data_IF_422712590619
#
_entry.id   IF_422712590619
#
_cell.length_a   1.000
_cell.length_b   1.000
_cell.length_c   1.000
_cell.angle_alpha   90.00
_cell.angle_beta   90.00
_cell.angle_gamma   90.00
#
_symmetry.space_group_name_H-M   'P 1'
#
loop_
_entity.id
_entity.type
_entity.pdbx_description
1 polymer ?
#
# COMPACT_ATOMS: atom_id res chain seq x y z
N UNK A 1 -3.51 -10.45 20.31
CA UNK A 1 -4.67 -11.24 19.75
C UNK A 1 -5.70 -10.09 18.78
N UNK A 2 -5.84 -9.01 19.45
CA UNK A 2 -6.58 -7.99 18.73
C UNK A 2 -6.00 -6.80 17.38
N UNK A 3 -4.99 -6.91 17.09
CA UNK A 3 -3.75 -6.12 16.59
C UNK A 3 -3.85 -7.55 15.42
N UNK A 4 -3.76 -8.95 15.85
CA UNK A 4 -3.50 -9.24 14.56
C UNK A 4 -5.32 -10.13 14.04
N UNK A 5 -6.30 -9.67 14.73
CA UNK A 5 -7.60 -9.96 14.10
C UNK A 5 -7.75 -8.75 12.97
N UNK A 6 -7.55 -7.21 13.69
CA UNK A 6 -7.69 -6.34 12.69
C UNK A 6 -6.93 -6.28 11.38
N UNK A 7 -5.34 -6.88 11.37
CA UNK A 7 -4.50 -7.21 10.53
C UNK A 7 -5.36 -8.07 9.18
N UNK A 8 -5.93 -9.17 9.85
CA UNK A 8 -6.09 -10.24 9.15
C UNK A 8 -7.77 -10.10 8.39
N UNK A 9 -8.95 -9.63 9.45
CA UNK A 9 -9.73 -9.58 8.43
C UNK A 9 -9.76 -8.30 8.06
N UNK A 10 -9.28 -6.59 8.74
CA UNK A 10 -9.26 -5.92 8.34
C UNK A 10 -8.42 -5.84 6.48
N UNK A 11 -7.60 -6.59 6.53
CA UNK A 11 -7.05 -6.78 5.03
C UNK A 11 -7.31 -7.79 4.52
N UNK A 12 -8.19 -8.58 4.85
CA UNK A 12 -8.98 -9.62 4.13
C UNK A 12 -10.43 -8.67 3.57
N UNK A 13 -10.80 -7.76 4.52
CA UNK A 13 -12.00 -7.03 3.47
C UNK A 13 -11.48 -6.04 3.06
N UNK A 14 -10.47 -5.20 2.91
CA UNK A 14 -10.14 -4.75 2.32
C UNK A 14 -9.16 -4.54 0.78
N UNK A 15 -8.55 -6.14 0.79
CA UNK A 15 -8.67 -6.68 -0.18
C UNK A 15 -9.74 -6.89 -0.98
N UNK A 16 -10.78 -7.45 -0.41
CA UNK A 16 -12.13 -7.60 -1.14
C UNK A 16 -12.47 -6.17 -1.91
N UNK A 17 -12.92 -5.50 -0.82
CA UNK A 17 -13.16 -3.87 -1.25
C UNK A 17 -12.46 -3.08 -2.26
N UNK A 18 -11.28 -3.61 -2.67
CA UNK A 18 -10.03 -3.16 -3.50
C UNK A 18 -10.41 -3.27 -4.59
N UNK A 19 -10.95 -4.92 -5.08
CA UNK A 19 -11.16 -5.11 -6.12
C UNK A 19 -12.14 -5.14 -6.67
N UNK A 20 -13.39 -5.12 -5.78
CA UNK A 20 -14.61 -4.24 -6.23
C UNK A 20 -14.97 -3.20 -7.00
N UNK A 21 -14.03 -2.52 -6.14
CA UNK A 21 -14.11 -0.86 -6.31
C UNK A 21 -13.41 -1.10 -7.88
N UNK A 22 -12.14 -0.99 -7.59
CA UNK A 22 -11.66 -0.84 -8.64
C UNK A 22 -12.16 -1.49 -9.99
N UNK A 23 -12.74 -2.99 -10.36
CA UNK A 23 -13.63 -3.36 -11.28
C UNK A 23 -14.58 -2.46 -11.79
N UNK A 24 -15.25 -1.97 -10.71
CA UNK A 24 -16.37 -1.02 -10.79
C UNK A 24 -15.95 0.73 -11.59
N UNK A 25 -15.13 1.00 -11.26
CA UNK A 25 -14.54 2.36 -11.53
C UNK A 25 -13.51 2.33 -12.87
N UNK A 26 -12.62 0.92 -12.80
CA UNK A 26 -12.12 0.83 -14.05
C UNK A 26 -13.08 0.50 -14.91
N UNK A 27 -13.75 -0.07 -15.23
CA UNK A 27 -14.81 -0.47 -16.50
C UNK A 27 -15.37 1.54 -16.87
N UNK A 28 -15.44 2.36 -16.31
CA UNK A 28 -15.74 3.42 -16.62
C UNK A 28 -14.71 4.06 -17.02
N UNK A 29 -13.25 4.45 -16.58
CA UNK A 29 -11.75 4.66 -17.10
C UNK A 29 -10.66 4.23 -16.04
N UNK A 30 -10.12 3.07 -16.89
CA UNK A 30 -9.05 1.98 -16.42
C UNK A 30 -7.64 3.06 -15.32
N UNK A 31 -7.59 4.34 -15.34
CA UNK A 31 -6.99 4.55 -14.66
C UNK A 31 -7.19 4.81 -12.83
N UNK A 32 -8.36 4.46 -13.31
CA UNK A 32 -8.77 4.44 -11.39
C UNK A 32 -8.97 3.35 -10.93
N UNK A 33 -8.16 2.45 -11.39
CA UNK A 33 -7.23 0.85 -10.92
C UNK A 33 -5.77 1.64 -10.76
N UNK A 34 -5.50 2.36 -10.79
CA UNK A 34 -4.22 3.48 -9.77
C UNK A 34 -4.40 4.39 -8.92
N UNK A 35 -5.27 5.57 -9.64
CA UNK A 35 -6.01 6.28 -8.94
C UNK A 35 -6.54 5.81 -7.18
N UNK A 36 -7.30 5.01 -7.38
CA UNK A 36 -8.13 4.67 -6.62
C UNK A 36 -6.68 4.51 -5.41
N UNK A 37 -6.01 3.57 -5.57
CA UNK A 37 -4.70 3.39 -4.59
C UNK A 37 -3.73 3.97 -3.90
N UNK A 38 -3.96 5.33 -4.74
CA UNK A 38 -3.05 6.68 -4.39
C UNK A 38 -3.90 7.39 -3.49
N UNK A 39 -5.63 7.44 -3.58
CA UNK A 39 -5.68 8.36 -3.19
C UNK A 39 -6.43 7.79 -1.39
N UNK A 40 -6.93 6.68 -1.34
CA UNK A 40 -6.81 5.90 -0.33
C UNK A 40 -5.79 5.55 0.46
N UNK A 41 -4.52 5.44 -0.11
CA UNK A 41 -3.35 5.65 0.60
C UNK A 41 -2.48 7.15 1.30
N UNK A 42 -3.13 7.94 0.90
CA UNK A 42 -3.37 9.36 1.05
C UNK A 42 -4.05 9.83 1.98
N UNK A 43 -5.42 9.50 1.81
CA UNK A 43 -6.44 9.28 2.94
C UNK A 43 -6.10 8.23 4.21
N UNK A 44 -5.34 7.53 4.38
CA UNK A 44 -5.07 6.72 5.46
C UNK A 44 -3.70 7.72 6.09
N UNK A 45 -3.24 8.17 5.56
CA UNK A 45 -1.99 8.68 6.14
C UNK A 45 -2.18 9.19 7.48
N UNK A 46 -2.92 10.55 7.65
CA UNK A 46 -3.06 11.05 8.80
C UNK A 46 -3.88 9.68 9.68
N UNK A 47 -4.62 9.30 9.27
CA UNK A 47 -5.07 8.17 10.72
C UNK A 47 -3.55 7.26 11.00
N UNK A 48 -2.78 6.93 9.98
CA UNK A 48 -1.53 6.10 10.17
C UNK A 48 -1.23 7.23 11.48
N UNK A 49 -0.34 8.28 11.19
CA UNK A 49 -0.07 9.17 11.95
C UNK A 49 -0.63 9.37 13.55
N UNK A 50 -1.81 9.54 13.43
CA UNK A 50 -2.65 9.48 14.67
C UNK A 50 -2.57 8.37 15.75
N UNK A 51 -2.39 6.79 15.00
CA UNK A 51 -2.49 5.85 15.37
C UNK A 51 -1.23 5.59 16.09
N UNK A 52 0.22 5.93 15.34
CA UNK A 52 1.35 5.92 15.79
C UNK A 52 1.66 6.66 17.06
N UNK A 53 1.28 8.27 17.26
CA UNK A 53 1.44 9.08 17.68
C UNK A 53 0.39 9.02 18.94
N UNK A 54 -0.40 8.03 19.04
CA UNK A 54 -1.41 7.62 20.16
C UNK A 54 -0.90 7.82 21.75
N UNK A 55 -0.97 8.18 22.75
CA UNK A 55 -0.69 8.27 24.00
C UNK A 55 -1.37 6.15 24.80
N UNK A 56 -2.22 5.88 24.40
CA UNK A 56 -2.64 4.89 24.45
C UNK A 56 -2.98 3.61 23.82
N UNK A 57 -2.54 2.33 24.16
CA UNK A 57 -2.89 0.94 22.94
C UNK A 57 -4.23 1.49 22.81
N UNK A 58 -5.34 1.89 23.16
CA UNK A 58 -6.99 1.52 22.98
C UNK A 58 -6.76 2.49 21.42
N UNK A 59 -6.55 4.16 22.09
CA UNK A 59 -6.72 4.97 20.68
C UNK A 59 -5.86 4.56 19.75
N UNK A 60 -4.57 4.33 19.85
CA UNK A 60 -3.56 3.45 18.65
C UNK A 60 -4.75 2.80 17.61
N UNK A 61 -5.07 1.34 18.58
CA UNK A 61 -6.04 0.80 17.81
C UNK A 61 -7.35 1.12 16.84
N UNK A 62 -7.83 2.00 17.76
CA UNK A 62 -8.94 3.16 16.87
C UNK A 62 -8.66 3.70 15.57
N UNK A 63 -7.62 4.57 15.34
CA UNK A 63 -6.83 5.03 13.98
C UNK A 63 -6.44 4.13 13.46
N UNK A 64 -6.35 3.02 13.64
CA UNK A 64 -5.02 2.01 12.96
C UNK A 64 -6.00 1.08 12.03
N UNK A 65 -7.55 1.34 12.67
CA UNK A 65 -8.60 0.53 12.54
C UNK A 65 -8.74 0.69 10.46
N UNK A 66 -8.25 1.87 10.07
CA UNK A 66 -8.51 2.60 8.39
C UNK A 66 -7.30 2.13 7.74
N UNK A 67 -6.06 2.12 8.20
CA UNK A 67 -5.02 2.06 7.59
C UNK A 67 -4.57 0.50 7.24
N UNK A 68 -5.43 -0.58 8.17
CA UNK A 68 -5.20 -1.67 8.47
C UNK A 68 -6.62 -2.06 7.47
N UNK A 69 -7.42 -1.83 6.90
CA UNK A 69 -8.65 -2.00 5.82
C UNK A 69 -7.99 -1.55 4.46
N UNK A 70 -7.64 -0.52 4.69
CA UNK A 70 -6.66 0.16 3.21
C UNK A 70 -5.71 -0.30 3.12
N UNK A 71 -4.73 -1.03 4.00
CA UNK A 71 -3.28 -1.41 3.93
C UNK A 71 -2.88 -2.16 2.49
N UNK A 72 -3.75 -3.03 2.65
CA UNK A 72 -4.02 -3.97 1.57
C UNK A 72 -4.62 -4.02 -0.01
N UNK A 73 -5.11 -2.56 0.08
CA UNK A 73 -5.82 -1.95 -1.37
C UNK A 73 -4.72 -2.20 -2.37
N UNK A 74 -3.72 -1.96 -2.38
CA UNK A 74 -2.83 -2.00 -3.99
C UNK A 74 -2.75 -2.97 -4.25
N UNK A 75 -2.75 -4.36 -3.65
CA UNK A 75 -2.18 -5.31 -4.26
C UNK A 75 -2.89 -5.68 -5.27
N UNK A 76 -4.31 -6.24 -5.06
CA UNK A 76 -4.89 -6.24 -6.06
C UNK A 76 -5.25 -6.12 -7.55
N UNK A 77 -5.66 -4.50 -7.52
CA UNK A 77 -5.25 -3.40 -8.73
C UNK A 77 -3.63 -3.45 -9.31
N UNK A 78 -3.03 -3.20 -8.50
CA UNK A 78 -1.52 -3.38 -9.20
C UNK A 78 -0.98 -4.29 -9.65
N UNK A 79 -1.52 -5.73 -9.38
CA UNK A 79 -1.35 -7.27 -9.96
C UNK A 79 -2.37 -7.18 -11.00
N UNK A 80 -3.61 -6.75 -11.16
CA UNK A 80 -4.50 -6.80 -12.24
C UNK A 80 -3.90 -5.86 -13.85
N UNK A 81 -3.23 -4.55 -13.28
CA UNK A 81 -2.52 -3.70 -14.26
C UNK A 81 -1.50 -4.00 -14.70
N UNK A 82 -0.37 -4.71 -13.78
CA UNK A 82 0.84 -5.46 -14.08
C UNK A 82 0.29 -6.80 -15.16
N UNK A 83 -0.47 -7.61 -14.85
CA UNK A 83 -1.04 -8.42 -16.29
C UNK A 83 -1.91 -8.23 -17.16
N UNK A 84 -2.01 -6.29 -17.66
CA UNK A 84 -2.55 -6.04 -18.56
C UNK A 84 -1.43 -5.67 -19.33
N UNK A 85 -0.14 -5.08 -18.67
CA UNK A 85 0.88 -4.53 -19.39
C UNK A 85 2.09 -5.72 -19.93
N UNK A 86 2.09 -6.66 -19.19
CA UNK A 86 2.83 -8.11 -20.10
C UNK A 86 2.27 -8.96 -20.81
N UNK A 87 2.78 -9.56 -21.68
CA UNK A 87 1.97 -10.75 -22.47
C UNK A 87 1.75 -11.72 -21.62
N UNK A 88 1.26 -12.60 -22.24
CA UNK A 88 0.63 -13.69 -20.96
C UNK A 88 1.47 -14.83 -20.59
N UNK A 89 2.44 -14.83 -21.51
CA UNK A 89 3.69 -15.80 -21.45
C UNK A 89 5.06 -15.14 -20.21
N UNK A 90 4.66 -13.80 -19.95
CA UNK A 90 5.57 -13.22 -19.09
C UNK A 90 4.76 -12.58 -17.61
N UNK A 91 3.30 -13.12 -17.60
CA UNK A 91 2.37 -12.74 -16.04
C UNK A 91 2.97 -13.56 -14.96
N UNK A 92 3.26 -14.62 -15.09
CA UNK A 92 3.83 -15.58 -13.82
C UNK A 92 5.65 -15.04 -13.69
N UNK A 93 6.43 -14.53 -14.79
CA UNK A 93 7.59 -14.21 -13.54
C UNK A 93 7.35 -12.65 -13.56
N UNK A 94 6.42 -11.82 -14.20
CA UNK A 94 5.84 -10.93 -13.45
C UNK A 94 5.64 -10.15 -12.27
N UNK A 95 4.95 -11.08 -11.77
CA UNK A 95 4.05 -11.45 -10.46
C UNK A 95 5.16 -12.12 -9.43
N UNK A 96 6.12 -13.15 -10.19
CA UNK A 96 7.34 -13.83 -9.22
C UNK A 96 8.15 -12.21 -8.38
N UNK A 97 8.70 -11.11 -9.61
CA UNK A 97 9.10 -9.79 -9.45
C UNK A 97 8.97 -9.11 -8.85
N UNK A 98 7.30 -8.94 -9.16
CA UNK A 98 6.66 -8.18 -8.05
C UNK A 98 6.57 -8.22 -6.51
N UNK A 99 5.77 -10.23 -5.80
CA UNK A 99 6.40 -10.35 -4.76
C UNK A 99 7.74 -10.53 -4.07
N UNK A 100 8.74 -10.62 -4.91
CA UNK A 100 9.76 -10.73 -4.35
C UNK A 100 10.34 -9.39 -4.59
N UNK A 101 10.43 -8.10 -4.71
CA UNK A 101 10.52 -6.72 -4.58
C UNK A 101 9.43 -6.35 -3.21
N UNK A 102 8.15 -6.69 -3.25
CA UNK A 102 7.43 -6.50 -2.17
C UNK A 102 7.97 -7.38 -0.76
N UNK A 103 8.37 -8.51 -1.15
CA UNK A 103 9.20 -9.11 0.34
C UNK A 103 9.95 -8.68 1.14
N UNK A 104 11.15 -7.75 -0.42
CA UNK A 104 12.18 -7.74 0.20
C UNK A 104 12.36 -6.50 1.10
N UNK A 105 11.68 -5.14 0.26
CA UNK A 105 11.33 -4.25 0.97
C UNK A 105 10.09 -4.10 2.33
N UNK A 106 9.04 -4.65 2.24
CA UNK A 106 8.43 -4.79 3.06
C UNK A 106 8.20 -5.51 4.18
N UNK A 107 8.63 -6.90 3.85
CA UNK A 107 8.69 -7.86 5.41
C UNK A 107 10.66 -7.83 5.95
N UNK A 108 11.57 -7.56 4.75
CA UNK A 108 12.99 -7.53 5.36
C UNK A 108 13.32 -5.85 5.38
N UNK A 109 13.12 -5.33 4.45
CA UNK A 109 14.36 -3.65 4.80
C UNK A 109 13.22 -2.75 5.57
N UNK A 110 12.03 -3.15 5.28
CA UNK A 110 10.59 -1.64 6.35
C UNK A 110 11.12 -1.99 7.73
N UNK A 111 11.24 -3.21 8.10
CA UNK A 111 10.45 -3.54 9.81
C UNK A 111 12.44 -2.99 10.11
N UNK A 112 13.46 -3.39 9.08
CA UNK A 112 15.38 -3.46 9.45
C UNK A 112 15.02 -1.77 9.56
N UNK A 113 14.94 -1.08 8.93
CA UNK A 113 14.76 0.74 8.55
C UNK A 113 14.10 1.38 10.01
N UNK A 114 12.54 0.71 10.14
CA UNK A 114 11.93 1.15 11.63
C UNK A 114 12.45 0.81 12.71
N UNK A 115 12.69 -0.60 13.02
CA UNK A 115 14.05 -0.69 13.80
C UNK A 115 15.16 -0.12 14.38
N UNK A 116 15.89 0.30 13.08
CA UNK A 116 17.41 1.35 13.71
C UNK A 116 16.81 2.58 13.76
N UNK A 117 15.63 2.97 13.01
CA UNK A 117 14.95 4.61 13.61
C UNK A 117 14.45 4.67 15.33
N UNK A 118 13.80 3.61 15.56
CA UNK A 118 12.96 3.40 16.84
C UNK A 118 14.73 3.77 17.67
N UNK A 119 15.44 2.93 17.46
CA UNK A 119 16.78 2.74 18.54
C UNK A 119 17.81 4.16 18.41
N UNK A 120 18.09 4.64 17.58
CA UNK A 120 18.26 6.03 17.51
C UNK A 120 17.42 7.41 18.08
N UNK A 121 15.85 6.94 17.55
CA UNK A 121 14.81 7.91 18.16
C UNK A 121 14.88 7.63 19.76
N UNK A 122 15.17 7.12 20.63
CA UNK A 122 14.80 6.16 21.72
C UNK A 122 15.85 6.92 23.10
N UNK A 123 16.93 7.27 22.61
CA UNK A 123 17.66 8.13 23.79
C UNK A 123 16.97 9.66 24.03
N UNK A 124 16.42 10.23 23.46
CA UNK A 124 15.84 11.28 23.61
C UNK A 124 14.14 11.06 23.40
N UNK A 125 13.50 10.16 22.91
CA UNK A 125 11.88 10.21 23.09
C UNK A 125 11.43 9.09 24.14
N UNK A 126 11.90 7.93 24.39
CA UNK A 126 11.89 7.13 24.89
C UNK A 126 10.92 6.08 24.21
N UNK A 127 10.01 5.54 25.39
CA UNK A 127 9.17 4.61 24.83
C UNK A 127 8.23 5.56 22.98
N UNK A 128 8.36 6.35 23.27
CA UNK A 128 7.81 7.01 21.73
C UNK A 128 8.46 6.76 20.30
N UNK A 129 9.99 6.64 20.52
CA UNK A 129 10.78 6.34 19.86
C UNK A 129 10.08 5.31 18.81
N UNK A 130 9.38 4.53 18.82
CA UNK A 130 8.72 3.23 17.71
C UNK A 130 7.60 4.10 17.22
N UNK A 131 6.51 4.66 17.58
CA UNK A 131 5.87 5.60 17.62
C UNK A 131 5.94 6.77 16.43
N UNK A 132 7.59 7.53 16.70
CA UNK A 132 7.74 8.34 15.46
C UNK A 132 8.24 7.59 14.64
N UNK A 133 9.85 6.61 14.36
CA UNK A 133 9.70 6.01 13.64
C UNK A 133 8.80 5.43 12.72
N UNK A 134 7.72 4.92 12.94
CA UNK A 134 6.72 4.65 12.15
C UNK A 134 5.55 5.57 11.63
N UNK A 135 5.86 6.43 12.40
CA UNK A 135 4.96 7.97 11.64
C UNK A 135 5.79 8.39 10.46
N UNK A 136 6.89 8.41 10.36
CA UNK A 136 8.15 8.95 9.89
C UNK A 136 7.95 8.24 7.91
N UNK A 137 7.76 7.03 8.22
CA UNK A 137 7.54 5.85 7.78
C UNK A 137 6.36 6.10 6.92
N UNK A 138 5.34 6.83 7.09
CA UNK A 138 3.91 7.12 6.63
C UNK A 138 4.59 8.35 5.35
N UNK A 139 6.01 9.04 4.93
CA UNK A 139 6.29 9.28 3.91
C UNK A 139 6.63 8.99 2.73
N UNK A 140 6.84 7.97 3.41
CA UNK A 140 6.94 6.64 2.23
C UNK A 140 6.17 6.54 1.11
N UNK A 141 4.84 5.72 2.07
CA UNK A 141 3.71 5.51 1.81
C UNK A 141 3.24 6.58 1.50
N UNK A 142 2.86 7.70 1.39
CA UNK A 142 2.80 9.16 0.94
C UNK A 142 3.21 9.16 -0.32
N UNK A 143 4.61 9.34 -0.38
CA UNK A 143 5.23 9.32 -1.93
C UNK A 143 5.18 8.28 -2.70
N UNK A 144 5.07 7.09 -1.98
CA UNK A 144 4.37 5.94 -3.45
C UNK A 144 2.63 6.03 -3.92
N UNK A 145 2.09 6.66 -3.50
CA UNK A 145 0.78 7.35 -3.24
C UNK A 145 0.92 8.00 -4.28
N UNK A 146 1.42 9.23 -4.70
CA UNK A 146 1.94 9.92 -5.41
C UNK A 146 2.47 9.34 -6.76
N UNK A 147 2.92 8.56 -6.58
CA UNK A 147 3.27 7.60 -7.98
C UNK A 147 2.33 6.96 -8.55
N UNK A 148 1.50 6.30 -7.83
CA UNK A 148 -0.05 5.86 -8.39
C UNK A 148 -0.47 6.78 -9.15
N UNK A 149 -0.90 8.06 -8.64
CA UNK A 149 -1.16 9.27 -9.27
C UNK A 149 -0.90 9.50 -10.65
N UNK A 150 0.37 9.66 -10.37
CA UNK A 150 1.13 9.79 -11.66
C UNK A 150 0.74 8.83 -12.41
N UNK A 151 1.35 7.52 -12.16
CA UNK A 151 1.41 5.95 -12.85
C UNK A 151 0.25 6.36 -14.03
N UNK A 152 -1.16 6.30 -13.32
CA UNK A 152 -2.66 6.61 -13.73
C UNK A 152 -2.74 7.51 -14.75
N UNK A 153 -1.95 8.53 -15.01
CA UNK A 153 -2.21 9.26 -16.28
C UNK A 153 -1.49 8.90 -17.51
N UNK A 154 -0.56 8.18 -17.50
CA UNK A 154 0.02 7.26 -18.63
C UNK A 154 -1.03 6.01 -18.86
N UNK A 155 -1.29 5.40 -17.85
CA UNK A 155 -1.86 3.77 -17.60
C UNK A 155 -2.53 3.34 -19.37
N UNK A 156 -3.51 4.63 -19.79
CA UNK A 156 -4.51 3.58 -21.06
C UNK A 156 -3.92 3.96 -21.74
N UNK A 157 -2.76 4.56 -21.62
CA UNK A 157 -1.51 4.62 -23.32
C UNK A 157 -1.18 3.73 -23.00
N UNK A 158 -0.55 3.27 -22.21
CA UNK A 158 0.91 2.10 -22.12
C UNK A 158 -0.21 0.66 -22.18
N UNK A 159 -1.38 0.26 -21.82
CA UNK A 159 -2.22 -0.71 -22.41
C UNK A 159 -2.11 -0.30 -23.54
N UNK A 160 -3.10 0.17 -23.93
CA UNK A 160 -3.05 0.49 -25.56
C UNK A 160 -1.44 0.03 -26.71
N UNK A 161 -0.55 0.48 -26.37
CA UNK A 161 1.08 0.19 -26.50
C UNK A 161 1.27 -1.38 -26.03
N UNK A 162 1.05 -1.49 -25.13
CA UNK A 162 0.95 -3.32 -24.86
C UNK A 162 0.66 -4.09 -25.87
N UNK A 163 -0.84 -3.56 -25.75
CA UNK A 163 -1.86 -4.37 -26.72
C UNK A 163 -1.56 -4.71 -28.44
N UNK A 164 -0.59 -3.50 -28.50
CA UNK A 164 -0.40 -3.37 -30.07
C UNK A 164 0.90 -3.96 -30.42
N UNK A 165 1.81 -4.20 -29.39
CA UNK A 165 2.89 -5.47 -29.57
C UNK A 165 2.88 -6.66 -28.98
N UNK A 166 1.57 -6.74 -28.54
CA UNK A 166 0.89 -8.08 -28.61
C UNK A 166 0.01 -8.62 -29.93
N UNK A 167 -0.14 -8.25 -30.92
CA UNK A 167 -0.54 -8.27 -32.37
C UNK A 167 0.25 -8.65 -33.19
#
# INVERSE_FOLDING_TARGET
TILALMIGIGGGVGTMMAGILSDRMGKKDVRWNMWLVGIVGIVAAPFSVMGYLSATGQTALLWLVIPTIVGAFYFGPTLAMLHTLVKPEMRSLASAIMLFINNIFGLGIGPLMVGMMSDALTPRYGVQGLGIALALMVIIGLWGSVHYLIGGRSLARDIAAAQAQAR
#
